data_IF_948467574787
#
_entry.id   IF_948467574787
#
_cell.length_a   1.000
_cell.length_b   1.000
_cell.length_c   1.000
_cell.angle_alpha   90.00
_cell.angle_beta   90.00
_cell.angle_gamma   90.00
#
_symmetry.space_group_name_H-M   'P 1'
#
loop_
_entity.id
_entity.type
_entity.pdbx_description
1 polymer ?
#
# COMPACT_ATOMS: atom_id res chain seq x y z
N UNK A 1 13.29 1.79 -32.44
CA UNK A 1 14.07 2.63 -31.86
C UNK A 1 13.85 3.88 -31.66
N UNK A 2 13.81 4.56 -30.18
CA UNK A 2 12.82 5.55 -29.16
C UNK A 2 12.49 4.98 -28.49
N UNK A 3 11.97 3.83 -27.81
CA UNK A 3 10.80 3.13 -27.25
C UNK A 3 11.21 3.54 -26.09
N UNK A 4 12.81 3.50 -25.64
CA UNK A 4 13.02 4.39 -23.89
C UNK A 4 12.65 5.81 -24.09
N UNK A 5 12.53 6.56 -24.99
CA UNK A 5 12.89 7.72 -25.09
C UNK A 5 11.21 8.72 -25.20
N UNK A 6 10.66 7.45 -25.46
CA UNK A 6 8.82 8.08 -25.29
C UNK A 6 8.25 7.90 -23.87
N UNK A 7 7.69 9.04 -23.38
CA UNK A 7 6.73 9.46 -22.48
C UNK A 7 5.94 8.26 -21.67
N UNK A 8 5.39 7.16 -22.53
CA UNK A 8 5.02 6.06 -21.69
C UNK A 8 5.98 4.71 -22.01
N UNK A 9 7.28 4.97 -22.72
CA UNK A 9 8.15 3.99 -22.55
C UNK A 9 7.49 2.77 -23.30
N UNK A 10 8.25 1.62 -23.42
CA UNK A 10 8.19 0.82 -24.29
C UNK A 10 6.45 -0.33 -23.68
N UNK A 11 6.36 -0.03 -22.71
CA UNK A 11 5.14 -1.17 -22.09
C UNK A 11 4.08 -0.03 -21.44
N UNK A 12 3.42 0.93 -22.55
CA UNK A 12 2.30 2.07 -21.91
C UNK A 12 1.32 1.19 -20.61
N UNK A 13 0.73 -0.05 -21.25
CA UNK A 13 -0.58 -0.47 -19.94
C UNK A 13 0.22 -0.89 -18.87
N UNK A 14 1.61 -1.39 -18.58
CA UNK A 14 2.45 -1.95 -17.53
C UNK A 14 2.68 -0.26 -16.97
N UNK A 15 2.78 0.43 -17.30
CA UNK A 15 3.52 1.82 -16.85
C UNK A 15 2.32 2.45 -16.21
N UNK A 16 1.08 2.36 -16.75
CA UNK A 16 -0.47 2.81 -16.36
C UNK A 16 -0.96 2.03 -15.10
N UNK A 17 -0.64 0.87 -15.05
CA UNK A 17 -1.04 -0.34 -13.80
C UNK A 17 -0.30 0.08 -12.79
N UNK A 18 1.51 0.09 -12.91
CA UNK A 18 1.99 0.92 -11.89
C UNK A 18 1.61 2.50 -11.52
N UNK A 19 1.35 2.85 -11.90
CA UNK A 19 0.97 4.32 -11.35
C UNK A 19 -0.41 4.26 -10.47
N UNK A 20 -1.20 3.53 -11.24
CA UNK A 20 -2.34 3.43 -10.55
C UNK A 20 -2.55 2.63 -9.29
N UNK A 21 -1.90 1.61 -8.99
CA UNK A 21 -1.35 0.98 -8.23
C UNK A 21 -0.68 1.68 -6.78
N UNK A 22 0.22 2.31 -7.13
CA UNK A 22 1.32 3.34 -6.78
C UNK A 22 0.62 4.96 -5.54
N UNK A 23 -0.09 5.07 -7.00
CA UNK A 23 -0.80 6.07 -6.62
C UNK A 23 -2.06 6.56 -5.73
N UNK A 24 -3.11 5.58 -6.72
CA UNK A 24 -4.36 5.42 -5.85
C UNK A 24 -4.21 4.89 -4.79
N UNK A 25 -3.60 3.23 -4.97
CA UNK A 25 -3.78 2.42 -4.18
C UNK A 25 -3.51 2.28 -2.45
N UNK A 26 -2.13 3.53 -2.65
CA UNK A 26 -1.70 3.49 -1.26
C UNK A 26 -2.98 4.13 -0.68
N UNK A 27 -3.76 5.04 -0.81
CA UNK A 27 -5.06 5.50 -0.38
C UNK A 27 -6.24 4.61 0.56
N UNK A 28 -6.14 3.50 -0.54
CA UNK A 28 -6.81 2.56 0.69
C UNK A 28 -5.89 1.30 2.04
N UNK A 29 -4.65 1.95 1.99
CA UNK A 29 -3.75 1.39 2.74
C UNK A 29 -3.84 1.90 4.67
N UNK A 30 -4.70 0.65 5.55
CA UNK A 30 -5.07 1.49 6.67
C UNK A 30 -4.29 1.91 7.71
N UNK A 31 -2.55 2.06 6.99
CA UNK A 31 -1.78 2.30 7.72
C UNK A 31 -0.95 3.60 7.48
N UNK A 32 -1.75 4.25 6.66
CA UNK A 32 -1.52 5.56 5.89
C UNK A 32 -3.21 6.18 6.50
N UNK A 33 -4.31 6.03 6.60
CA UNK A 33 -5.41 6.22 6.94
C UNK A 33 -5.06 6.76 8.68
N UNK A 34 -4.38 5.64 9.68
CA UNK A 34 -4.26 6.19 10.60
C UNK A 34 -3.69 7.43 10.89
N UNK A 35 -2.62 7.86 9.68
CA UNK A 35 -1.30 9.04 10.35
C UNK A 35 -2.66 10.37 9.98
N UNK A 36 -4.05 10.43 9.01
CA UNK A 36 -4.68 11.21 9.16
C UNK A 36 -5.40 11.49 10.76
N UNK A 37 -5.44 10.63 11.79
CA UNK A 37 -6.17 10.68 13.10
C UNK A 37 -5.05 10.95 14.12
N UNK A 38 -3.76 11.48 13.28
CA UNK A 38 -2.69 11.46 14.16
C UNK A 38 -2.24 13.29 13.79
N UNK A 39 -3.37 14.06 13.42
CA UNK A 39 -3.16 15.65 13.00
C UNK A 39 -3.69 16.44 13.91
N UNK A 40 -2.38 17.50 14.22
CA UNK A 40 -2.89 18.19 15.84
C UNK A 40 -3.78 19.02 15.14
N UNK A 41 -3.82 19.19 14.12
CA UNK A 41 -4.41 20.73 14.15
C UNK A 41 -4.80 20.76 12.45
N UNK A 42 -5.86 21.41 11.89
CA UNK A 42 -6.35 21.69 10.72
C UNK A 42 -5.57 22.96 9.48
N UNK A 43 -4.76 23.62 10.39
CA UNK A 43 -3.25 24.21 10.05
C UNK A 43 -1.99 24.09 9.67
N UNK A 44 -2.16 22.50 10.31
CA UNK A 44 -0.75 21.68 10.23
C UNK A 44 -1.32 20.46 8.80
N UNK A 45 -2.82 20.66 8.23
CA UNK A 45 -2.93 19.98 7.13
C UNK A 45 -2.35 20.41 5.95
N UNK A 46 -2.02 21.68 5.98
CA UNK A 46 -1.82 22.70 4.72
C UNK A 46 -0.26 22.70 4.52
N UNK A 47 -0.02 22.41 5.85
CA UNK A 47 2.18 22.83 5.92
C UNK A 47 2.49 20.80 5.75
N UNK A 48 1.44 20.27 5.90
CA UNK A 48 1.83 18.83 5.52
C UNK A 48 1.80 18.67 4.62
N UNK A 49 0.89 18.88 3.66
CA UNK A 49 0.57 18.61 2.45
C UNK A 49 2.00 19.19 1.31
N UNK A 50 2.10 20.31 1.75
CA UNK A 50 3.02 21.23 0.75
C UNK A 50 4.60 20.66 1.01
N UNK A 51 4.68 20.25 2.54
CA UNK A 51 6.02 19.63 2.94
C UNK A 51 6.29 18.00 2.01
N UNK A 52 5.15 16.96 2.66
CA UNK A 52 4.77 16.01 1.94
C UNK A 52 5.15 15.71 0.41
N UNK A 53 4.43 17.05 -0.37
CA UNK A 53 4.29 16.83 -1.69
C UNK A 53 5.62 17.32 -2.13
N UNK A 54 5.95 18.51 -2.37
CA UNK A 54 7.98 18.63 -2.45
C UNK A 54 9.10 17.47 -1.86
N UNK A 55 8.77 16.84 -0.91
CA UNK A 55 9.05 15.93 -0.24
C UNK A 55 9.15 14.74 -1.69
N UNK A 56 7.67 13.94 -1.79
CA UNK A 56 7.11 13.42 -2.83
C UNK A 56 8.05 13.22 -4.01
N UNK A 57 8.32 14.66 -4.64
CA UNK A 57 8.74 15.00 -5.71
C UNK A 57 9.74 14.78 -5.98
N UNK A 58 11.08 15.26 -4.63
CA UNK A 58 12.11 14.91 -4.98
C UNK A 58 12.90 13.37 -4.31
N UNK A 59 12.11 12.74 -3.70
CA UNK A 59 12.24 11.40 -3.32
C UNK A 59 11.65 10.55 -4.93
N UNK A 60 10.85 10.93 -5.05
CA UNK A 60 10.24 9.64 -6.20
C UNK A 60 10.70 9.95 -7.76
N UNK A 61 11.09 11.57 -7.88
CA UNK A 61 12.07 12.13 -8.80
C UNK A 61 13.32 11.74 -9.13
N UNK A 62 13.69 11.68 -7.99
CA UNK A 62 15.06 11.20 -7.81
C UNK A 62 15.79 9.55 -7.63
N UNK A 63 14.26 8.61 -7.42
CA UNK A 63 14.23 7.44 -7.46
C UNK A 63 14.43 6.94 -8.46
N UNK A 64 13.37 7.46 -9.62
CA UNK A 64 12.78 7.11 -11.01
C UNK A 64 13.91 7.66 -12.13
N UNK A 65 14.63 9.02 -11.58
CA UNK A 65 15.40 9.52 -12.71
C UNK A 65 17.18 8.37 -12.09
N UNK A 66 17.50 8.10 -11.05
CA UNK A 66 18.22 6.95 -11.14
C UNK A 66 18.25 5.78 -11.37
N UNK A 67 16.77 5.37 -11.28
CA UNK A 67 16.31 3.88 -12.14
C UNK A 67 16.82 3.78 -13.53
N UNK A 68 16.16 5.31 -14.16
CA UNK A 68 16.29 4.84 -15.86
C UNK A 68 17.95 4.74 -16.12
N UNK A 69 19.10 5.05 -15.62
CA UNK A 69 20.43 4.85 -15.39
C UNK A 69 20.97 3.03 -15.28
N UNK A 70 20.01 2.50 -14.77
CA UNK A 70 20.06 0.66 -14.15
C UNK A 70 20.74 0.32 -15.32
N UNK A 71 20.24 0.53 -16.58
CA UNK A 71 20.93 0.13 -18.12
C UNK A 71 21.83 0.53 -18.35
N UNK A 72 22.70 1.22 -17.54
CA UNK A 72 24.23 1.48 -17.94
C UNK A 72 24.97 0.06 -17.04
N UNK A 73 24.48 0.06 -15.89
CA UNK A 73 25.55 -0.57 -14.96
C UNK A 73 24.76 -2.59 -14.98
N UNK A 74 23.52 -2.62 -15.57
CA UNK A 74 22.89 -3.90 -16.02
C UNK A 74 23.11 -4.67 -17.32
N UNK A 75 22.93 -5.87 -17.43
CA UNK A 75 23.00 -6.13 -18.78
C UNK A 75 21.43 -6.96 -19.11
N UNK A 76 20.81 -7.21 -20.06
CA UNK A 76 19.57 -7.92 -19.70
C UNK A 76 19.93 -9.43 -19.56
N UNK A 77 21.47 -9.91 -19.64
CA UNK A 77 21.58 -11.33 -19.43
C UNK A 77 21.75 -11.85 -17.77
N UNK A 78 22.68 -10.30 -17.14
CA UNK A 78 22.47 -10.49 -15.92
C UNK A 78 21.27 -10.29 -15.06
N UNK A 79 20.22 -9.81 -15.40
CA UNK A 79 18.90 -8.84 -15.51
C UNK A 79 18.43 -10.55 -15.34
N UNK A 80 18.41 -11.47 -16.53
CA UNK A 80 17.69 -12.35 -16.85
C UNK A 80 18.48 -13.74 -15.44
N UNK A 81 19.57 -13.23 -15.49
CA UNK A 81 20.18 -14.00 -14.19
C UNK A 81 19.91 -14.21 -12.94
N UNK A 82 20.11 -13.09 -12.72
CA UNK A 82 19.97 -12.44 -10.70
C UNK A 82 18.50 -11.41 -10.67
N UNK A 83 18.27 -11.89 -11.33
CA UNK A 83 16.61 -10.99 -11.57
C UNK A 83 16.58 -9.06 -11.30
N UNK A 84 15.51 -8.40 -11.54
CA UNK A 84 15.70 -6.99 -11.66
C UNK A 84 16.08 -6.20 -10.37
N UNK A 85 16.02 -6.95 -8.99
CA UNK A 85 16.67 -6.56 -7.72
C UNK A 85 18.11 -6.57 -7.95
N UNK A 86 18.69 -7.15 -8.55
CA UNK A 86 20.13 -6.96 -8.70
C UNK A 86 20.63 -5.58 -9.33
N UNK A 87 19.92 -4.90 -10.20
CA UNK A 87 20.16 -3.81 -10.61
C UNK A 87 20.94 -2.55 -9.82
N UNK A 88 20.30 -2.14 -8.71
CA UNK A 88 20.83 -1.31 -7.76
C UNK A 88 21.97 -1.80 -7.16
N UNK A 89 22.14 -2.67 -6.50
CA UNK A 89 23.49 -3.56 -6.28
C UNK A 89 24.54 -3.29 -7.01
N UNK A 90 24.39 -3.69 -7.94
CA UNK A 90 25.63 -3.66 -9.32
C UNK A 90 25.62 -2.29 -9.71
N UNK A 91 24.79 -1.31 -9.19
CA UNK A 91 25.01 0.39 -9.32
C UNK A 91 26.09 0.83 -8.20
N UNK A 92 25.85 0.60 -7.23
CA UNK A 92 26.21 0.44 -6.25
C UNK A 92 27.98 0.08 -5.89
N UNK A 93 28.08 -0.97 -6.85
CA UNK A 93 29.21 -1.86 -6.74
C UNK A 93 30.29 -0.73 -7.07
N UNK A 94 30.45 -0.17 -7.64
CA UNK A 94 31.42 0.74 -7.85
C UNK A 94 31.71 1.90 -7.33
N UNK A 95 31.05 2.06 -5.91
CA UNK A 95 31.53 3.13 -5.25
C UNK A 95 32.84 3.19 -4.27
N UNK A 96 33.10 3.96 -3.52
CA UNK A 96 33.83 3.42 -2.43
C UNK A 96 33.29 3.21 -1.45
N UNK A 97 34.27 1.92 -0.62
CA UNK A 97 33.60 1.21 0.31
C UNK A 97 32.84 2.08 1.28
N UNK A 98 32.98 3.65 1.74
CA UNK A 98 32.63 4.42 2.97
C UNK A 98 30.87 4.71 2.44
N UNK A 99 30.75 5.26 0.99
CA UNK A 99 29.52 5.50 0.40
C UNK A 99 28.63 4.01 0.46
N UNK A 100 29.01 3.40 0.16
CA UNK A 100 28.23 1.83 0.11
C UNK A 100 27.90 1.91 1.66
N UNK A 101 28.72 1.74 2.38
CA UNK A 101 28.29 1.35 3.87
C UNK A 101 27.16 2.71 4.35
N UNK A 102 27.45 4.18 4.01
CA UNK A 102 26.37 4.66 4.55
C UNK A 102 24.97 4.62 3.90
N UNK A 103 25.32 4.16 2.98
CA UNK A 103 23.84 3.85 1.63
C UNK A 103 23.25 2.58 2.03
N UNK A 104 23.77 1.71 2.80
CA UNK A 104 23.31 0.48 3.53
C UNK A 104 22.45 0.78 4.79
N UNK A 105 23.79 1.51 5.58
CA UNK A 105 22.65 2.00 7.27
C UNK A 105 21.57 2.66 6.56
N UNK A 106 21.06 3.89 5.73
CA UNK A 106 20.22 4.31 5.40
C UNK A 106 19.42 3.29 4.53
N UNK A 107 19.43 2.79 3.84
CA UNK A 107 18.55 1.04 3.43
C UNK A 107 18.09 0.43 5.03
N UNK A 108 18.58 0.38 5.29
CA UNK A 108 18.73 -0.67 6.63
C UNK A 108 17.72 -0.17 7.64
N UNK A 109 17.66 1.27 8.05
CA UNK A 109 17.46 2.29 9.06
C UNK A 109 15.74 2.57 8.22
N UNK A 110 15.78 2.85 6.94
CA UNK A 110 14.71 3.17 6.39
C UNK A 110 13.43 1.90 6.49
N UNK A 111 14.11 0.80 6.38
CA UNK A 111 13.81 -0.56 6.47
C UNK A 111 12.61 -0.99 7.84
N UNK A 112 13.81 -0.85 8.76
CA UNK A 112 13.56 -0.75 9.95
C UNK A 112 12.49 0.05 10.39
N UNK A 113 12.05 1.27 10.28
CA UNK A 113 11.10 2.41 10.41
C UNK A 113 9.82 1.64 9.68
N UNK A 114 9.78 1.36 8.74
CA UNK A 114 8.47 0.67 7.88
C UNK A 114 7.91 -0.25 8.75
N UNK A 115 9.06 -1.44 8.63
CA UNK A 115 8.56 -2.58 9.44
C UNK A 115 8.24 -2.17 10.44
N UNK A 116 8.51 -1.61 11.71
CA UNK A 116 8.39 -1.32 12.85
C UNK A 116 6.91 -0.60 12.87
N UNK A 117 6.62 0.47 11.79
CA UNK A 117 5.21 0.86 11.83
C UNK A 117 4.29 -0.56 11.56
N UNK A 118 4.49 -0.99 10.66
CA UNK A 118 3.78 -2.01 9.99
C UNK A 118 3.14 -3.29 11.03
N UNK A 119 4.17 -3.49 11.54
CA UNK A 119 4.11 -5.12 12.11
C UNK A 119 3.52 -4.39 14.43
N UNK A 120 3.79 -2.84 14.08
CA UNK A 120 2.93 -2.37 15.58
C UNK A 120 1.38 -2.18 14.73
N UNK A 121 1.26 -1.75 13.95
CA UNK A 121 -0.30 -1.35 13.00
C UNK A 121 -1.12 -2.84 13.67
N UNK A 122 -0.23 -3.75 12.20
CA UNK A 122 -0.93 -5.03 12.22
C UNK A 122 -1.57 -5.95 14.01
N UNK A 123 -0.72 -5.76 14.86
CA UNK A 123 -0.44 -6.67 16.15
C UNK A 123 -1.52 -5.48 16.70
N UNK A 124 -1.20 -4.12 17.04
CA UNK A 124 -2.25 -3.69 17.52
C UNK A 124 -4.01 -3.63 16.90
N UNK A 125 -4.15 -3.61 15.62
CA UNK A 125 -5.19 -3.91 15.18
C UNK A 125 -5.80 -5.53 15.71
N UNK A 126 -5.12 -5.95 15.60
CA UNK A 126 -5.53 -7.38 15.75
C UNK A 126 -5.58 -7.70 16.79
N UNK A 127 -5.09 -7.13 18.28
CA UNK A 127 -5.28 -7.44 19.27
C UNK A 127 -6.68 -6.17 19.84
N UNK A 128 -6.77 -5.27 19.43
CA UNK A 128 -7.50 -3.99 20.41
C UNK A 128 -9.28 -4.14 19.59
N UNK A 129 -9.13 -4.59 18.09
CA UNK A 129 -9.82 -4.34 17.17
C UNK A 129 -10.20 -5.85 17.58
N UNK A 130 -9.90 -6.95 16.83
CA UNK A 130 -10.24 -8.32 17.02
C UNK A 130 -10.20 -9.17 18.36
N UNK A 131 -9.38 -9.11 18.71
CA UNK A 131 -9.17 -10.15 20.32
C UNK A 131 -9.88 -9.40 21.23
N UNK A 132 -9.69 -8.16 21.47
CA UNK A 132 -10.13 -7.79 23.10
C UNK A 132 -11.89 -7.11 22.82
N UNK A 133 -12.78 -7.40 22.37
CA UNK A 133 -14.09 -7.15 21.63
C UNK A 133 -14.75 -9.26 22.06
N UNK A 134 -13.33 -9.60 21.47
CA UNK A 134 -13.79 -11.14 21.55
C UNK A 134 -13.96 -11.84 23.26
N UNK A 135 -13.17 -11.16 24.21
CA UNK A 135 -13.20 -11.22 25.32
C UNK A 135 -14.36 -10.84 26.14
N UNK A 136 -15.17 -11.99 26.93
CA UNK A 136 -16.15 -11.83 27.93
C UNK A 136 -16.12 -11.05 29.02
N UNK A 137 -14.72 -10.64 29.43
CA UNK A 137 -14.22 -10.25 30.18
C UNK A 137 -12.82 -8.39 30.00
N UNK A 138 -13.43 -7.57 29.96
CA UNK A 138 -12.57 -6.18 29.71
C UNK A 138 -11.26 -6.59 29.93
N UNK A 139 -10.72 -6.81 29.09
CA UNK A 139 -9.00 -6.97 29.14
C UNK A 139 -7.99 -5.20 29.76
N UNK A 140 -7.37 -5.77 30.77
CA UNK A 140 -6.37 -4.63 31.16
C UNK A 140 -5.47 -4.24 30.40
N UNK A 141 -4.87 -3.03 30.86
CA UNK A 141 -3.70 -2.13 29.50
C UNK A 141 -2.89 -3.26 29.82
N UNK A 142 -2.02 -3.85 30.71
CA UNK A 142 -0.94 -4.77 30.78
C UNK A 142 -1.52 -6.25 30.11
N UNK A 143 -2.36 -6.51 29.51
CA UNK A 143 -2.29 -7.73 28.86
C UNK A 143 -2.69 -7.59 27.66
N UNK A 144 -3.42 -6.36 27.25
CA UNK A 144 -3.17 -6.24 25.81
C UNK A 144 -1.98 -5.69 25.18
N UNK A 145 -0.99 -5.30 25.80
CA UNK A 145 0.35 -4.47 25.92
C UNK A 145 1.35 -6.12 25.50
N UNK A 146 1.05 -6.79 26.57
CA UNK A 146 1.62 -8.50 26.24
C UNK A 146 1.05 -9.29 25.26
N UNK A 147 -0.02 -8.68 24.79
CA UNK A 147 -1.06 -10.14 23.60
C UNK A 147 -0.45 -8.94 22.20
N UNK A 148 -0.44 -7.78 22.36
CA UNK A 148 0.40 -7.25 21.12
C UNK A 148 2.14 -7.58 20.86
N UNK A 149 2.48 -7.25 22.05
CA UNK A 149 4.30 -8.13 21.77
C UNK A 149 4.42 -9.35 21.55
N UNK A 150 3.47 -10.14 21.81
CA UNK A 150 3.50 -11.46 21.23
C UNK A 150 3.07 -11.69 19.62
N UNK A 151 1.84 -10.75 19.23
CA UNK A 151 1.69 -10.85 17.87
C UNK A 151 2.91 -10.20 17.27
N UNK A 152 3.89 -9.19 17.50
CA UNK A 152 4.86 -8.12 16.96
C UNK A 152 5.37 -9.52 16.89
N UNK A 153 6.01 -10.43 18.48
CA UNK A 153 7.27 -11.19 17.65
C UNK A 153 6.73 -12.39 16.88
N UNK A 154 5.27 -12.65 16.56
CA UNK A 154 4.34 -13.19 15.38
C UNK A 154 4.90 -12.82 13.99
N UNK A 155 4.59 -11.39 13.84
CA UNK A 155 4.67 -10.77 12.84
C UNK A 155 5.94 -10.98 12.23
N UNK A 156 6.79 -10.46 12.96
CA UNK A 156 8.65 -10.66 12.55
C UNK A 156 8.95 -11.91 12.46
N UNK A 157 8.21 -12.94 12.72
CA UNK A 157 8.98 -14.71 12.35
C UNK A 157 8.32 -15.07 11.56
N UNK A 158 7.31 -14.85 11.13
CA UNK A 158 6.66 -15.07 10.04
C UNK A 158 7.06 -13.87 8.76
N UNK A 159 7.73 -12.63 8.75
CA UNK A 159 7.86 -12.14 7.77
C UNK A 159 9.41 -12.48 7.26
N UNK A 160 9.91 -12.98 8.28
CA UNK A 160 11.20 -13.80 8.27
C UNK A 160 11.29 -14.67 7.43
N UNK A 161 10.73 -15.34 7.92
CA UNK A 161 10.26 -16.94 7.19
C UNK A 161 9.96 -16.51 5.55
N UNK A 162 9.58 -15.55 5.51
CA UNK A 162 8.33 -15.33 4.03
C UNK A 162 9.94 -14.67 3.01
N UNK A 163 11.20 -14.34 3.84
CA UNK A 163 12.22 -13.17 3.28
C UNK A 163 12.82 -14.53 2.81
N UNK A 164 13.50 -15.29 3.62
CA UNK A 164 14.34 -16.73 3.72
C UNK A 164 13.53 -17.54 2.34
N UNK A 165 12.33 -17.38 2.45
CA UNK A 165 11.84 -18.50 1.18
C UNK A 165 11.64 -17.73 0.19
N UNK A 166 11.83 -16.66 0.10
CA UNK A 166 11.75 -15.59 -1.67
C UNK A 166 13.06 -15.67 -1.67
N UNK A 167 14.33 -15.21 -1.00
CA UNK A 167 15.65 -15.28 -1.31
C UNK A 167 16.32 -16.61 -1.90
N UNK A 168 15.55 -18.02 -1.37
CA UNK A 168 16.07 -19.46 -2.24
C UNK A 168 15.39 -19.32 -3.76
N UNK A 169 14.08 -18.85 -3.49
CA UNK A 169 13.38 -19.48 -4.50
C UNK A 169 13.52 -17.97 -5.40
N UNK A 170 13.85 -18.24 -6.97
CA UNK A 170 14.09 -17.63 -8.00
C UNK A 170 12.50 -17.10 -8.45
N UNK A 171 12.06 -17.10 -7.94
CA UNK A 171 10.62 -17.30 -8.51
C UNK A 171 9.76 -15.82 -8.46
N UNK A 172 10.01 -14.50 -7.51
CA UNK A 172 9.46 -14.33 -7.49
C UNK A 172 10.59 -12.39 -6.79
N UNK A 173 10.54 -11.16 -7.91
CA UNK A 173 10.93 -10.01 -7.14
C UNK A 173 10.31 -9.22 -6.49
N UNK A 174 10.66 -8.57 -5.74
CA UNK A 174 10.41 -7.59 -4.49
C UNK A 174 8.86 -6.77 -4.84
N UNK A 175 8.53 -6.39 -6.51
CA UNK A 175 7.60 -5.79 -7.20
C UNK A 175 6.35 -6.59 -6.57
N UNK A 176 6.64 -7.80 -7.28
CA UNK A 176 5.56 -8.79 -7.08
C UNK A 176 4.76 -8.76 -6.18
N UNK A 177 5.86 -9.06 -4.68
CA UNK A 177 5.17 -9.28 -3.85
C UNK A 177 4.37 -8.12 -3.13
N UNK A 178 4.70 -6.53 -3.65
CA UNK A 178 4.47 -5.52 -2.92
C UNK A 178 3.02 -5.74 -4.10
N UNK A 179 2.75 -6.10 -5.32
CA UNK A 179 1.68 -6.43 -5.51
C UNK A 179 0.96 -7.39 -5.39
N UNK A 180 1.00 -8.15 -4.66
CA UNK A 180 0.04 -8.65 -3.86
C UNK A 180 -0.32 -8.31 -3.09
N UNK A 181 0.42 -7.75 -1.85
CA UNK A 181 -0.09 -7.19 -0.38
C UNK A 181 -0.70 -5.97 -0.85
N UNK A 182 -0.09 -4.60 -1.82
CA UNK A 182 -0.77 -3.69 -1.84
C UNK A 182 -2.54 -3.72 -2.81
N UNK A 183 -2.42 -4.54 -3.52
CA UNK A 183 -3.68 -4.95 -4.51
C UNK A 183 -4.38 -5.52 -3.27
N UNK A 184 -4.02 -6.27 -2.82
CA UNK A 184 -4.97 -6.85 -1.36
C UNK A 184 -5.79 -6.18 -0.70
N UNK A 185 -4.72 -5.37 -0.33
CA UNK A 185 -5.06 -4.05 0.57
C UNK A 185 -5.59 -2.99 -0.50
N UNK A 186 -5.59 -2.75 -1.01
CA UNK A 186 -5.97 -1.74 -2.07
C UNK A 186 -7.76 -1.84 -2.52
N UNK A 187 -7.47 -2.94 -2.91
CA UNK A 187 -8.79 -3.59 -3.51
C UNK A 187 -10.10 -4.07 -2.45
N UNK A 188 -9.43 -4.11 -0.80
CA UNK A 188 -10.45 -4.49 -0.34
C UNK A 188 -10.96 -3.10 0.70
N UNK A 189 -9.93 -2.11 0.42
CA UNK A 189 -10.54 -0.82 1.32
C UNK A 189 -10.63 0.33 0.99
N UNK A 190 -9.67 0.39 -0.44
CA UNK A 190 -9.73 1.85 -0.93
C UNK A 190 -11.05 2.15 -1.23
N UNK A 191 -11.91 1.82 -2.13
CA UNK A 191 -13.36 1.74 -2.15
C UNK A 191 -14.25 1.94 -1.04
N UNK A 192 -14.04 1.35 0.04
CA UNK A 192 -14.81 1.10 1.44
C UNK A 192 -14.35 2.59 1.80
N UNK A 193 -13.14 3.08 2.04
CA UNK A 193 -12.88 4.47 2.55
C UNK A 193 -12.96 5.66 1.85
N UNK A 194 -13.21 5.44 0.54
CA UNK A 194 -13.18 6.18 -0.17
C UNK A 194 -14.76 7.15 -0.51
N UNK A 195 -15.48 6.19 -0.33
CA UNK A 195 -17.25 5.93 -0.45
C UNK A 195 -17.83 6.57 0.86
N UNK A 196 -16.99 5.86 1.79
CA UNK A 196 -17.55 5.88 3.52
C UNK A 196 -17.09 7.42 3.62
N UNK A 197 -16.21 7.78 3.17
CA UNK A 197 -16.34 9.41 3.27
C UNK A 197 -17.09 9.90 2.67
N UNK A 198 -17.33 10.00 1.19
CA UNK A 198 -17.70 11.10 0.46
C UNK A 198 -19.69 10.36 0.09
N UNK A 199 -19.70 9.13 0.67
CA UNK A 199 -21.11 9.26 0.29
C UNK A 199 -22.00 8.46 1.08
N UNK A 200 -22.91 9.11 1.44
CA UNK A 200 -23.99 8.63 2.77
C UNK A 200 -24.62 7.10 2.47
N UNK A 201 -24.72 6.84 1.27
CA UNK A 201 -25.20 5.47 1.26
C UNK A 201 -24.30 4.13 0.93
N UNK A 202 -23.40 4.67 1.34
CA UNK A 202 -22.06 3.30 1.49
C UNK A 202 -22.78 2.32 2.34
N UNK A 203 -22.65 1.01 2.04
CA UNK A 203 -23.99 0.04 2.85
C UNK A 203 -22.40 -1.15 3.52
N UNK A 204 -22.76 -1.64 4.66
CA UNK A 204 -22.34 -2.95 5.38
C UNK A 204 -21.80 -3.75 4.47
N UNK A 205 -22.70 -4.13 3.84
CA UNK A 205 -23.04 -5.13 3.19
C UNK A 205 -21.94 -5.09 1.90
N UNK A 206 -21.50 -4.02 1.28
CA UNK A 206 -20.64 -3.56 0.16
C UNK A 206 -19.32 -3.35 0.85
N UNK A 207 -18.99 -2.77 1.51
CA UNK A 207 -17.66 -3.02 2.18
C UNK A 207 -17.39 -4.23 2.62
N UNK A 208 -17.82 -5.34 3.00
CA UNK A 208 -17.76 -6.84 3.34
C UNK A 208 -17.78 -7.52 1.96
N UNK A 209 -18.54 -7.13 0.31
CA UNK A 209 -18.63 -7.70 -0.64
C UNK A 209 -17.20 -6.67 -1.50
N UNK A 210 -16.35 -5.62 -0.84
CA UNK A 210 -15.19 -5.29 -1.49
C UNK A 210 -14.12 -5.91 -0.88
N UNK A 211 -14.21 -6.60 0.51
CA UNK A 211 -13.20 -7.14 0.84
C UNK A 211 -13.10 -8.41 0.51
N UNK A 212 -14.58 -9.35 0.02
CA UNK A 212 -14.17 -10.64 -0.22
C UNK A 212 -13.66 -10.51 -1.82
N UNK A 213 -13.97 -9.61 -2.27
CA UNK A 213 -13.87 -9.45 -3.64
C UNK A 213 -12.00 -8.79 -3.84
N UNK A 214 -11.41 -8.24 -3.59
CA UNK A 214 -10.32 -7.55 -3.35
C UNK A 214 -9.88 -8.56 -2.70
N UNK A 215 -9.56 -9.30 -1.89
CA UNK A 215 -8.75 -10.33 -1.23
C UNK A 215 -8.78 -11.54 -1.90
N UNK A 216 -10.19 -11.66 -2.32
CA UNK A 216 -10.29 -13.03 -3.43
C UNK A 216 -9.36 -13.20 -4.80
N UNK A 217 -9.37 -12.43 -5.18
CA UNK A 217 -8.84 -11.89 -6.39
C UNK A 217 -7.20 -12.30 -6.17
N UNK A 218 -6.72 -10.91 -5.39
CA UNK A 218 -5.39 -11.79 -4.43
C UNK A 218 -4.69 -13.40 -4.23
N UNK A 219 -5.92 -13.82 -3.42
CA UNK A 219 -5.48 -15.10 -3.44
C UNK A 219 -5.43 -15.99 -4.56
N UNK A 220 -5.82 -15.77 -5.62
CA UNK A 220 -6.17 -16.44 -6.72
C UNK A 220 -5.13 -16.20 -7.61
N UNK A 221 -4.56 -14.66 -7.75
CA UNK A 221 -3.00 -14.46 -8.11
C UNK A 221 -1.99 -15.23 -6.96
N UNK A 222 -2.36 -15.23 -5.99
CA UNK A 222 -1.63 -16.18 -5.24
C UNK A 222 -0.99 -17.71 -5.54
N UNK A 223 -2.27 -18.14 -5.60
CA UNK A 223 -2.22 -19.67 -6.02
C UNK A 223 -1.64 -19.79 -7.39
N UNK A 224 -1.89 -18.97 -8.70
CA UNK A 224 -1.20 -18.55 -9.61
C UNK A 224 -0.01 -18.42 -9.62
N UNK A 225 0.72 -17.83 -8.96
CA UNK A 225 1.96 -17.43 -8.37
C UNK A 225 2.90 -18.62 -8.41
N UNK A 226 1.94 -19.35 -7.21
CA UNK A 226 2.66 -20.57 -7.00
C UNK A 226 2.23 -22.33 -7.69
N UNK A 227 2.01 -21.73 -8.97
CA UNK A 227 1.35 -22.99 -9.81
C UNK A 227 0.65 -23.42 -9.48
N UNK A 228 -0.29 -23.72 -8.57
CA UNK A 228 -1.63 -24.56 -8.23
C UNK A 228 -2.86 -24.08 -9.18
N UNK A 229 -2.64 -22.53 -9.88
CA UNK A 229 -3.63 -22.87 -10.92
C UNK A 229 -2.81 -22.06 -12.31
N UNK A 230 -3.77 -22.65 -13.62
CA UNK A 230 -3.12 -22.07 -14.60
C UNK A 230 -4.00 -21.32 -15.20
N UNK A 231 -3.57 -20.08 -16.47
CA UNK A 231 -4.88 -19.53 -16.66
C UNK A 231 -4.17 -19.07 -17.85
N UNK A 232 -5.14 -19.71 -18.69
CA UNK A 232 -4.91 -19.81 -20.22
C UNK A 232 -5.75 -18.16 -20.92
N UNK A 233 -4.69 -17.29 -21.58
CA UNK A 233 -5.06 -16.85 -22.41
C UNK A 233 -6.40 -15.52 -22.48
N UNK A 234 -6.74 -14.93 -23.15
CA UNK A 234 -8.15 -13.65 -23.25
C UNK A 234 -7.84 -13.09 -21.99
N UNK A 235 -9.40 -12.57 -21.36
CA UNK A 235 -9.18 -11.35 -20.25
C UNK A 235 -8.84 -11.73 -19.02
N UNK A 236 -9.08 -12.89 -18.48
CA UNK A 236 -8.84 -13.55 -17.31
C UNK A 236 -7.06 -13.43 -17.50
N UNK A 237 -6.32 -14.32 -18.48
CA UNK A 237 -4.86 -13.63 -18.88
C UNK A 237 -4.39 -12.42 -19.08
N UNK A 238 -5.12 -11.45 -19.28
CA UNK A 238 -4.50 -9.93 -18.96
C UNK A 238 -4.49 -10.02 -17.54
N UNK A 239 -5.93 -9.59 -16.73
CA UNK A 239 -6.00 -9.83 -15.07
C UNK A 239 -4.90 -10.27 -14.37
N UNK A 240 -4.78 -11.82 -14.72
CA UNK A 240 -3.46 -12.79 -13.78
C UNK A 240 -2.38 -12.90 -15.00
N UNK A 241 -1.96 -11.81 -15.38
CA UNK A 241 -0.63 -11.57 -16.41
C UNK A 241 0.33 -11.22 -15.05
N UNK A 242 -0.26 -10.84 -14.31
CA UNK A 242 0.93 -10.38 -12.86
C UNK A 242 0.07 -10.22 -11.82
N UNK A 243 0.96 -9.98 -10.86
CA UNK A 243 0.05 -9.24 -9.47
C UNK A 243 0.11 -8.08 -9.21
N UNK A 244 0.41 -6.86 -10.40
CA UNK A 244 0.17 -5.46 -10.89
C UNK A 244 -0.90 -5.38 -11.25
N UNK A 245 -1.22 -6.61 -12.13
CA UNK A 245 -2.32 -5.66 -13.00
C UNK A 245 -3.82 -6.72 -12.38
N UNK A 246 -3.52 -7.90 -11.49
CA UNK A 246 -4.48 -8.07 -10.68
C UNK A 246 -4.78 -7.61 -9.29
N UNK A 247 -4.05 -6.60 -8.82
CA UNK A 247 -3.79 -5.63 -8.03
C UNK A 247 -4.69 -4.25 -8.55
N UNK A 248 -4.58 -3.63 -9.50
CA UNK A 248 -5.05 -2.52 -10.29
C UNK A 248 -6.81 -3.00 -10.26
N UNK A 249 -7.23 -4.10 -10.23
CA UNK A 249 -8.18 -5.22 -11.26
C UNK A 249 -8.97 -5.42 -10.04
N UNK A 250 -8.44 -5.40 -9.03
CA UNK A 250 -9.44 -5.36 -7.22
C UNK A 250 -9.36 -4.29 -6.93
N UNK A 251 -8.62 -3.23 -7.36
CA UNK A 251 -8.96 -1.93 -7.10
C UNK A 251 -9.89 -1.31 -7.65
N UNK A 252 -9.83 -1.39 -8.89
CA UNK A 252 -10.85 -0.60 -9.52
C UNK A 252 -12.51 -1.42 -9.32
N UNK A 253 -12.38 -2.90 -9.51
CA UNK A 253 -13.42 -3.52 -9.44
C UNK A 253 -14.43 -3.38 -8.17
N UNK A 254 -13.47 -3.08 -6.91
CA UNK A 254 -14.44 -2.63 -5.85
C UNK A 254 -14.64 -1.36 -5.95
N UNK A 255 -14.00 0.14 -6.75
CA UNK A 255 -14.67 1.19 -7.02
C UNK A 255 -16.19 0.77 -7.71
N UNK A 256 -16.64 -0.28 -8.37
CA UNK A 256 -17.72 -0.49 -9.12
C UNK A 256 -18.57 -1.11 -7.67
N UNK A 257 -17.99 -1.91 -7.74
CA UNK A 257 -18.53 -3.11 -6.39
C UNK A 257 -19.32 -2.21 -5.42
N UNK A 258 -18.81 -1.55 -4.62
CA UNK A 258 -19.15 -1.05 -3.65
C UNK A 258 -20.52 0.23 -3.66
N UNK A 259 -20.28 0.54 -5.01
CA UNK A 259 -21.81 1.72 -5.52
C UNK A 259 -23.05 0.45 -6.18
N UNK A 260 -22.50 -0.76 -6.46
CA UNK A 260 -23.63 -1.74 -7.15
C UNK A 260 -24.04 -1.79 -5.71
N UNK A 261 -23.68 -2.76 -4.44
CA UNK A 261 -24.16 -3.15 -4.02
C UNK A 261 -24.54 -2.30 -3.03
N UNK A 262 -24.14 -1.05 -2.95
CA UNK A 262 -25.04 -0.45 -1.79
C UNK A 262 -26.00 -0.14 -1.96
N UNK A 263 -26.47 0.06 -3.80
CA UNK A 263 -27.67 0.08 -4.51
C UNK A 263 -29.16 -0.31 -4.13
N UNK A 264 -28.21 -1.65 -4.04
CA UNK A 264 -29.25 -3.05 -3.86
C UNK A 264 -29.03 -3.46 -2.13
N UNK A 265 -28.33 -2.87 -1.67
CA UNK A 265 -28.58 -3.33 0.17
C UNK A 265 -28.77 -2.39 0.54
N UNK A 266 -29.59 -1.32 0.41
CA UNK A 266 -30.27 -0.19 0.86
C UNK A 266 -30.86 -0.59 2.62
N UNK A 267 -30.77 -1.85 3.25
CA UNK A 267 -31.35 -1.74 4.67
C UNK A 267 -30.01 -1.81 5.16
N UNK A 268 -29.01 -2.16 4.52
CA UNK A 268 -27.57 -2.06 5.41
C UNK A 268 -26.77 -1.00 5.20
N UNK A 269 -27.15 -0.15 5.28
CA UNK A 269 -26.74 1.63 5.26
C UNK A 269 -27.15 1.93 7.09
N UNK A 270 -25.93 2.61 7.37
CA UNK A 270 -26.07 3.26 9.15
C UNK A 270 -26.89 3.80 9.44
N UNK A 271 -27.57 4.06 10.51
CA UNK A 271 -28.78 4.93 10.96
C UNK A 271 -28.82 6.07 10.64
N UNK A 272 -27.20 6.51 11.00
CA UNK A 272 -26.19 7.59 12.00
C UNK A 272 -26.13 8.48 10.90
N UNK A 273 -26.52 8.11 9.34
CA UNK A 273 -25.41 8.73 8.52
C UNK A 273 -25.19 10.23 8.71
N UNK A 274 -26.43 10.98 8.76
CA UNK A 274 -26.28 12.38 8.65
C UNK A 274 -25.70 13.06 9.61
N UNK A 275 -25.79 12.60 10.61
CA UNK A 275 -25.10 13.05 12.04
C UNK A 275 -23.30 12.97 11.96
N UNK A 276 -22.45 11.75 11.25
CA UNK A 276 -21.48 11.90 10.92
C UNK A 276 -21.18 12.81 9.32
N UNK A 277 -21.93 13.04 8.74
CA UNK A 277 -21.80 13.43 7.94
C UNK A 277 -21.52 15.22 8.22
N UNK A 278 -22.16 15.49 9.00
CA UNK A 278 -22.11 17.02 9.91
C UNK A 278 -21.10 17.65 9.71
N UNK A 279 -20.06 17.11 9.84
CA UNK A 279 -18.68 18.20 9.74
C UNK A 279 -18.65 18.55 8.53
N UNK A 280 -18.89 18.24 6.93
CA UNK A 280 -19.14 18.96 6.12
C UNK A 280 -19.55 19.71 5.89
N UNK A 281 -20.64 20.51 7.04
CA UNK A 281 -21.56 21.56 6.85
C UNK A 281 -20.15 22.67 7.70
N UNK A 282 -19.24 22.20 7.92
CA UNK A 282 -17.92 23.16 8.74
C UNK A 282 -16.89 23.37 7.90
N UNK A 283 -16.93 25.13 7.62
CA UNK A 283 -15.92 25.34 6.79
C UNK A 283 -14.91 26.38 7.68
N UNK A 284 -13.44 25.87 7.44
CA UNK A 284 -12.65 26.36 7.82
C UNK A 284 -11.38 26.81 7.14
N UNK A 285 -11.15 28.42 7.30
CA UNK A 285 -10.33 29.15 6.00
C UNK A 285 -9.26 29.37 7.09
N UNK A 286 -8.40 28.62 6.22
CA UNK A 286 -6.68 28.53 6.59
C UNK A 286 -5.70 29.26 5.73
N UNK A 287 -5.48 30.42 6.18
CA UNK A 287 -4.69 31.12 4.79
C UNK A 287 -2.81 30.46 4.39
N UNK A 288 -2.33 30.30 3.85
CA UNK A 288 -1.27 29.49 3.51
C UNK A 288 -0.05 30.04 4.41
N UNK A 289 -0.23 31.55 4.36
CA UNK A 289 1.24 32.08 5.20
C UNK A 289 0.92 31.41 6.56
N UNK A 290 -0.31 31.41 7.31
CA UNK A 290 -0.49 31.31 8.90
C UNK A 290 -0.17 29.49 8.91
N UNK A 291 -0.73 28.58 7.48
CA UNK A 291 -0.24 27.44 7.47
C UNK A 291 1.10 27.17 7.80
N UNK A 292 2.01 28.25 7.44
CA UNK A 292 3.52 27.91 7.20
C UNK A 292 4.17 28.71 8.42
N UNK A 293 3.32 29.55 9.23
CA UNK A 293 4.36 30.10 10.66
C UNK A 293 4.05 28.89 11.68
N UNK A 294 4.91 29.11 12.23
CA UNK A 294 4.91 28.30 13.74
C UNK A 294 4.11 29.55 14.80
N UNK A 295 3.77 30.19 14.42
CA UNK A 295 3.09 31.15 15.50
C UNK A 295 1.67 30.22 16.54
N UNK A 296 2.17 29.70 17.25
CA UNK A 296 1.15 29.22 18.26
C UNK A 296 -0.33 30.04 18.46
N UNK A 297 -0.76 30.25 18.25
CA UNK A 297 -2.29 30.72 18.77
C UNK A 297 -2.48 29.96 19.77
#
# INVERSE_FOLDING_TARGET
NGAYTSFLGPQPLYLLVVVFLTSLGTWGLPQMVGKFYAIKSESSIQKGTIISTLFAIVVAGGCYFLGGFGRLFATPEQVAANGFDSIIPSMLSGLPDILIAIVLVLVLSASMSTLSSLVLTSSSTLTLDFIAPLKKKNMTEKSKLSVMRIFIAFFIAVSAVIAIVQAKSKVTFIAQLMGISWGALAGAFLAPFLYGLYWKKASKASVVASFVFGVGIMIVQLMISLGFITVSGGFLGLIFKNSLYSGVFAMLGSLVIVPVVSLLSKKTVPVNTDAMFSCYDRTVEVHATTALSDKKN
#
